data_IF_864705999626
#
_entry.id   IF_864705999626
#
_cell.length_a   1.000
_cell.length_b   1.000
_cell.length_c   1.000
_cell.angle_alpha   90.00
_cell.angle_beta   90.00
_cell.angle_gamma   90.00
#
_symmetry.space_group_name_H-M   'P 1'
#
loop_
_entity.id
_entity.type
_entity.pdbx_description
1 polymer ?
#
# COMPACT_ATOMS: atom_id res chain seq x y z
N UNK A 1 -16.61 16.70 -2.80
CA UNK A 1 -15.62 16.01 -1.95
C UNK A 1 -15.68 15.04 -1.24
N UNK A 2 -14.88 14.11 -1.14
CA UNK A 2 -15.56 12.72 -0.77
C UNK A 2 -16.28 12.42 0.55
N UNK A 3 -16.16 13.19 1.14
CA UNK A 3 -17.07 13.32 2.88
C UNK A 3 -16.05 12.82 3.64
N UNK A 4 -15.01 12.34 3.38
CA UNK A 4 -14.44 12.30 4.93
C UNK A 4 -14.33 13.41 6.16
N UNK A 5 -14.27 13.15 7.25
CA UNK A 5 -14.03 13.91 8.52
C UNK A 5 -12.93 15.07 8.10
N UNK A 6 -13.50 16.14 8.63
CA UNK A 6 -13.34 17.56 8.47
C UNK A 6 -11.89 17.78 9.85
N UNK A 7 -10.92 17.14 10.07
CA UNK A 7 -10.36 16.50 11.23
C UNK A 7 -8.56 17.07 10.40
N UNK A 8 -7.93 18.03 11.06
CA UNK A 8 -6.51 18.41 10.55
C UNK A 8 -5.58 17.09 10.43
N UNK A 9 -5.61 16.06 12.24
CA UNK A 9 -4.74 15.01 12.05
C UNK A 9 -4.96 14.07 10.88
N UNK A 10 -6.80 13.32 10.55
CA UNK A 10 -6.90 12.82 9.30
C UNK A 10 -6.21 12.97 7.97
N UNK A 11 -6.07 14.79 7.84
CA UNK A 11 -6.10 15.48 6.54
C UNK A 11 -4.59 14.82 6.42
N UNK A 12 -3.87 15.58 7.53
CA UNK A 12 -1.61 14.94 7.05
C UNK A 12 -1.71 13.63 7.38
N UNK A 13 -2.43 12.73 8.23
CA UNK A 13 -2.15 11.53 7.75
C UNK A 13 -2.40 11.10 6.12
N UNK A 14 -3.80 10.99 5.55
CA UNK A 14 -3.96 11.18 4.09
C UNK A 14 -3.01 11.81 3.58
N UNK A 15 -2.93 12.94 3.78
CA UNK A 15 -1.39 13.33 2.76
C UNK A 15 -0.50 12.63 2.80
N UNK A 16 -0.08 12.18 3.94
CA UNK A 16 1.32 11.78 3.82
C UNK A 16 1.71 10.21 3.67
N UNK A 17 0.46 9.34 4.01
CA UNK A 17 0.44 8.09 3.57
C UNK A 17 0.52 8.58 1.65
N UNK A 18 -0.84 9.60 1.29
CA UNK A 18 -0.49 9.28 -0.37
C UNK A 18 0.72 9.97 -0.94
N UNK A 19 1.37 11.14 -0.29
CA UNK A 19 2.54 11.67 -0.90
C UNK A 19 3.42 10.36 -0.98
N UNK A 20 3.80 9.47 0.15
CA UNK A 20 4.87 8.63 0.21
C UNK A 20 4.61 7.80 -0.72
N UNK A 21 3.17 7.23 -0.99
CA UNK A 21 2.84 6.27 -2.11
C UNK A 21 3.13 6.83 -3.55
N UNK A 22 2.72 7.90 -3.45
CA UNK A 22 3.10 8.30 -5.03
C UNK A 22 4.47 8.60 -5.10
N UNK A 23 5.39 9.04 -4.00
CA UNK A 23 6.93 8.82 -3.91
C UNK A 23 7.65 7.11 -4.36
N UNK A 24 7.17 6.41 -3.57
CA UNK A 24 7.55 5.20 -4.84
C UNK A 24 6.88 4.24 -5.22
N UNK A 25 6.32 4.75 -6.06
CA UNK A 25 5.57 4.36 -7.51
C UNK A 25 6.64 5.17 -8.37
N UNK A 26 6.98 6.62 -8.22
CA UNK A 26 7.73 7.01 -8.93
C UNK A 26 8.87 6.30 -9.11
N UNK A 27 9.87 6.26 -7.71
CA UNK A 27 10.99 5.38 -7.57
C UNK A 27 10.64 4.06 -8.22
N UNK A 28 9.88 3.16 -7.98
CA UNK A 28 9.51 2.18 -8.46
C UNK A 28 9.66 1.97 -9.89
N UNK A 29 9.04 3.03 -10.53
CA UNK A 29 9.24 3.67 -11.98
C UNK A 29 10.29 3.36 -13.04
N UNK A 30 10.99 4.50 -12.18
CA UNK A 30 12.49 4.93 -12.65
C UNK A 30 13.47 3.75 -12.44
N UNK A 31 13.18 2.93 -11.10
CA UNK A 31 13.91 1.83 -10.84
C UNK A 31 13.75 0.71 -12.05
N UNK A 32 12.62 0.30 -11.90
CA UNK A 32 12.29 -0.72 -13.49
C UNK A 32 12.95 -0.40 -14.79
N UNK A 33 12.39 1.06 -15.43
CA UNK A 33 13.15 1.41 -15.80
C UNK A 33 15.03 0.73 -16.65
N UNK A 34 15.54 1.42 -14.91
CA UNK A 34 16.77 1.28 -14.78
C UNK A 34 17.40 -0.28 -14.98
N UNK A 35 16.96 -1.39 -14.45
CA UNK A 35 16.88 -2.65 -14.60
C UNK A 35 16.85 -3.21 -15.78
N UNK A 36 15.80 -2.58 -16.49
CA UNK A 36 15.80 -3.42 -17.88
C UNK A 36 16.15 -2.78 -18.86
N UNK A 37 16.69 -3.79 -20.34
CA UNK A 37 17.21 -2.92 -21.54
C UNK A 37 16.51 -1.86 -22.47
N UNK A 38 15.36 -2.25 -22.50
CA UNK A 38 14.17 -1.59 -23.42
C UNK A 38 13.02 -1.55 -22.50
N UNK A 39 12.65 -0.16 -22.97
CA UNK A 39 10.92 0.23 -22.01
C UNK A 39 9.94 -0.98 -22.23
N UNK A 40 9.98 -1.80 -23.37
CA UNK A 40 8.71 -2.78 -23.39
C UNK A 40 8.77 -3.52 -22.38
N UNK A 41 10.15 -4.19 -22.10
CA UNK A 41 9.93 -5.39 -21.32
C UNK A 41 10.16 -4.24 -19.85
N UNK A 42 10.29 -3.14 -19.78
CA UNK A 42 10.10 -2.20 -18.65
C UNK A 42 8.21 -2.82 -18.00
N UNK A 43 7.59 -2.48 -18.97
CA UNK A 43 6.48 -2.02 -19.07
C UNK A 43 5.59 -3.52 -18.33
N UNK A 44 6.04 -4.42 -18.92
CA UNK A 44 5.30 -5.58 -19.08
C UNK A 44 5.65 -6.02 -17.49
N UNK A 45 7.00 -6.19 -17.38
CA UNK A 45 7.42 -6.28 -15.54
C UNK A 45 6.87 -5.52 -14.67
N UNK A 46 6.48 -4.33 -14.41
CA UNK A 46 5.68 -3.23 -14.70
C UNK A 46 4.34 -3.83 -13.71
N UNK A 47 3.36 -3.94 -15.35
CA UNK A 47 1.66 -3.93 -15.13
C UNK A 47 1.67 -5.71 -14.50
N UNK A 48 2.91 -6.48 -14.70
CA UNK A 48 3.03 -7.85 -13.71
C UNK A 48 2.77 -7.63 -12.28
N UNK A 49 3.72 -6.80 -12.00
CA UNK A 49 3.91 -6.54 -10.82
C UNK A 49 3.00 -5.61 -10.02
N UNK A 50 2.48 -4.60 -10.94
CA UNK A 50 1.11 -3.91 -10.28
C UNK A 50 0.14 -4.67 -10.44
N UNK A 51 -0.26 -5.84 -10.60
CA UNK A 51 -1.27 -6.78 -10.28
C UNK A 51 -1.38 -7.49 -9.18
N UNK A 52 -0.10 -8.03 -9.25
CA UNK A 52 0.36 -8.57 -7.90
C UNK A 52 -0.31 -7.75 -6.90
N UNK A 53 0.68 -6.85 -6.39
CA UNK A 53 0.57 -5.64 -5.73
C UNK A 53 -0.90 -5.33 -5.41
N UNK A 54 -2.07 -5.62 -6.18
CA UNK A 54 -3.16 -4.93 -6.07
C UNK A 54 -4.03 -6.09 -5.22
N UNK A 55 -3.84 -7.46 -5.72
CA UNK A 55 -4.63 -7.84 -5.39
C UNK A 55 -4.14 -9.06 -3.97
N UNK A 56 -2.94 -8.54 -3.55
CA UNK A 56 -2.76 -8.57 -2.50
C UNK A 56 -1.76 -7.32 -1.23
N UNK A 57 -3.20 -6.51 -1.76
CA UNK A 57 -3.16 -5.32 -1.19
C UNK A 57 -3.80 -5.23 0.56
N UNK A 58 -4.46 -6.55 0.51
CA UNK A 58 -5.33 -7.00 1.76
C UNK A 58 -6.98 -6.46 1.42
N UNK A 59 -6.87 -5.40 0.76
CA UNK A 59 -8.24 -4.75 -0.11
C UNK A 59 -9.44 -6.10 -0.85
N UNK A 60 -8.57 -6.47 -2.19
CA UNK A 60 -9.33 -7.87 -2.67
C UNK A 60 -9.23 -8.96 -1.87
N UNK A 61 -8.13 -9.65 -1.45
CA UNK A 61 -8.06 -10.48 -0.44
C UNK A 61 -7.88 -9.98 0.91
N UNK A 62 -8.87 -10.28 1.99
CA UNK A 62 -8.14 -9.51 3.25
C UNK A 62 -7.30 -10.21 3.87
N UNK A 63 -6.60 -9.70 5.00
CA UNK A 63 -5.19 -10.08 5.34
C UNK A 63 -5.41 -11.26 6.01
N UNK A 64 -6.61 -11.59 6.95
CA UNK A 64 -7.04 -12.74 7.58
C UNK A 64 -7.20 -13.75 6.78
N UNK A 65 -7.66 -13.59 5.50
CA UNK A 65 -7.51 -15.24 4.78
C UNK A 65 -7.17 -15.37 4.11
N UNK A 66 -5.87 -14.93 3.82
CA UNK A 66 -4.81 -15.43 2.97
C UNK A 66 -3.37 -16.18 4.10
N UNK A 67 -3.16 -17.69 3.40
CA UNK A 67 -2.48 -18.72 4.16
C UNK A 67 -1.49 -18.32 4.70
N UNK A 68 -1.37 -19.22 6.09
CA UNK A 68 -0.29 -18.31 6.98
C UNK A 68 1.17 -18.60 6.13
N UNK A 69 1.48 -19.30 5.64
CA UNK A 69 2.67 -19.30 4.37
C UNK A 69 2.80 -18.26 3.41
N UNK A 70 1.89 -17.69 2.81
CA UNK A 70 1.74 -16.51 1.84
C UNK A 70 1.86 -15.27 2.80
N UNK A 71 1.83 -15.23 4.02
CA UNK A 71 1.54 -13.73 4.51
C UNK A 71 2.53 -13.19 4.48
N UNK A 72 3.89 -13.28 4.41
CA UNK A 72 4.89 -13.09 3.73
C UNK A 72 4.79 -11.87 3.11
N UNK A 73 4.20 -11.89 1.75
CA UNK A 73 3.89 -11.44 0.60
C UNK A 73 3.63 -9.98 0.64
N UNK A 74 2.15 -10.76 1.56
CA UNK A 74 1.85 -9.20 2.44
C UNK A 74 2.78 -8.31 2.78
N UNK A 75 3.14 -8.48 3.87
CA UNK A 75 4.05 -7.37 4.37
C UNK A 75 5.18 -7.05 3.81
N UNK A 76 5.53 -7.48 2.32
CA UNK A 76 6.85 -6.95 1.63
C UNK A 76 6.35 -5.73 0.28
N UNK A 77 4.39 -6.03 0.32
CA UNK A 77 3.71 -5.52 -0.39
C UNK A 77 3.94 -4.14 -0.37
N UNK A 78 4.10 -3.20 -1.00
CA UNK A 78 3.98 -1.41 -0.36
C UNK A 78 2.37 -1.37 -0.47
N UNK A 79 1.81 -1.27 -1.66
CA UNK A 79 0.50 -1.09 -1.35
C UNK A 79 -0.22 -1.53 -0.45
N UNK A 80 -0.34 -2.82 0.24
CA UNK A 80 -0.83 -3.29 1.20
C UNK A 80 -0.63 -2.09 2.51
N UNK A 81 0.68 -1.48 2.34
CA UNK A 81 0.90 -0.23 3.85
C UNK A 81 -0.26 0.68 3.34
N UNK A 82 -0.11 1.18 2.03
CA UNK A 82 -0.89 2.33 1.71
C UNK A 82 -2.54 2.32 2.05
N UNK A 83 -2.82 1.15 1.71
CA UNK A 83 -4.65 0.46 1.76
C UNK A 83 -4.67 0.49 3.34
N UNK A 84 -3.97 -0.02 4.07
CA UNK A 84 -3.83 -0.49 5.75
C UNK A 84 -3.98 1.23 5.92
N UNK A 85 -2.69 2.11 6.04
CA UNK A 85 -2.76 3.43 6.03
C UNK A 85 -4.25 4.92 5.79
N UNK A 86 -4.25 4.50 4.98
CA UNK A 86 -5.84 5.05 4.45
C UNK A 86 -7.05 4.97 5.19
N UNK A 87 -7.47 3.30 4.90
CA UNK A 87 -8.32 2.59 5.87
C UNK A 87 -8.16 3.21 7.26
N UNK A 88 -7.27 3.12 7.89
CA UNK A 88 -6.58 2.97 9.27
C UNK A 88 -7.07 4.67 9.61
N UNK A 89 -6.29 5.78 9.17
CA UNK A 89 -6.61 7.05 9.32
C UNK A 89 -7.60 8.07 9.29
N UNK A 90 -8.99 6.51 8.31
CA UNK A 90 -10.09 8.01 7.92
C UNK A 90 -10.32 6.86 8.31
N UNK A 91 -10.91 6.06 9.14
CA UNK A 91 -12.05 4.86 9.49
C UNK A 91 -11.67 3.72 10.98
N UNK A 92 -10.57 4.52 11.19
CA UNK A 92 -10.07 3.41 12.42
C UNK A 92 -10.90 3.29 13.91
N UNK A 93 -10.90 4.97 13.79
CA UNK A 93 -11.85 5.44 15.00
C UNK A 93 -13.43 5.63 15.02
N UNK A 94 -14.17 5.29 13.92
CA UNK A 94 -15.46 5.89 13.12
C UNK A 94 -15.99 4.75 14.14
N UNK A 95 -17.48 5.19 14.83
CA UNK A 95 -18.05 4.12 15.24
C UNK A 95 -19.65 3.94 14.92
N UNK A 96 -19.51 4.63 13.44
CA UNK A 96 -20.86 4.58 13.01
C UNK A 96 -21.10 3.32 12.60
N UNK A 97 -22.06 2.54 12.13
CA UNK A 97 -22.44 1.36 11.94
C UNK A 97 -22.44 1.31 10.57
N UNK A 98 -22.54 0.00 9.84
CA UNK A 98 -22.72 0.15 8.47
C UNK A 98 -23.44 -1.29 8.56
N UNK A 99 -24.31 -1.42 7.09
CA UNK A 99 -24.82 -2.36 7.06
C UNK A 99 -24.36 -3.48 6.22
N UNK A 100 -24.05 -4.43 6.34
CA UNK A 100 -23.20 -5.68 5.51
C UNK A 100 -24.16 -6.98 5.52
N UNK A 101 -24.43 -7.35 4.17
CA UNK A 101 -25.14 -7.97 3.98
C UNK A 101 -25.09 -9.18 4.23
N UNK A 102 -25.54 -10.13 5.45
CA UNK A 102 -25.99 -11.29 6.07
C UNK A 102 -24.88 -11.38 7.20
N UNK A 103 -25.01 -9.81 7.68
CA UNK A 103 -24.71 -9.86 9.41
C UNK A 103 -25.49 -9.05 9.81
N UNK A 104 -26.07 -9.51 11.22
CA UNK A 104 -27.04 -8.80 12.13
C UNK A 104 -26.67 -8.92 13.54
N UNK A 105 -26.24 -8.26 14.93
CA UNK A 105 -26.63 -6.57 14.16
C UNK A 105 -25.53 -6.58 12.99
N UNK A 106 -25.85 -4.80 12.84
CA UNK A 106 -24.74 -3.97 12.15
C UNK A 106 -23.65 -3.98 13.13
N UNK A 107 -22.39 -4.01 12.24
CA UNK A 107 -21.24 -3.89 12.98
C UNK A 107 -20.83 -2.50 13.05
N UNK A 108 -20.10 -1.69 13.75
CA UNK A 108 -19.19 -1.19 13.98
C UNK A 108 -18.36 -0.42 12.90
N UNK A 109 -18.04 0.60 11.73
CA UNK A 109 -17.21 0.61 10.94
C UNK A 109 -15.96 -0.07 11.76
N UNK A 110 -15.05 0.59 12.54
CA UNK A 110 -14.30 0.37 13.64
C UNK A 110 -13.87 -1.29 13.24
N UNK A 111 -14.47 -1.87 14.03
CA UNK A 111 -14.81 -3.28 14.45
C UNK A 111 -15.06 -4.21 13.17
N UNK A 112 -15.78 -3.92 12.16
CA UNK A 112 -15.77 -4.42 10.85
C UNK A 112 -14.16 -4.39 10.14
N UNK A 113 -13.98 -3.42 10.21
CA UNK A 113 -12.16 -3.04 9.75
C UNK A 113 -10.95 -4.04 10.11
N UNK A 114 -11.23 -4.36 11.69
CA UNK A 114 -10.16 -5.01 12.29
C UNK A 114 -10.78 -6.65 12.26
N UNK A 115 -12.15 -6.94 12.46
CA UNK A 115 -12.06 -8.55 12.38
C UNK A 115 -12.14 -8.89 10.82
N UNK A 116 -12.83 -8.29 10.24
CA UNK A 116 -12.68 -8.70 8.66
C UNK A 116 -11.76 -7.95 7.49
N UNK A 117 -10.79 -7.51 7.73
CA UNK A 117 -9.98 -6.73 6.89
C UNK A 117 -8.51 -7.25 7.72
N UNK A 118 -8.46 -7.33 9.32
CA UNK A 118 -6.97 -7.28 10.07
C UNK A 118 -6.76 -5.76 9.91
N UNK A 119 -7.26 -4.89 10.28
CA UNK A 119 -6.59 -3.25 9.69
C UNK A 119 -6.81 -2.83 11.68
N UNK A 120 -5.59 -3.14 12.23
CA UNK A 120 -5.54 -2.57 13.53
C UNK A 120 -5.20 -0.96 13.62
N UNK A 121 -5.90 0.18 14.57
CA UNK A 121 -5.51 1.33 15.03
C UNK A 121 -4.05 1.85 15.26
N UNK A 122 -4.16 0.59 16.40
CA UNK A 122 -2.67 1.22 16.83
C UNK A 122 -1.69 1.00 16.05
N UNK A 123 -1.41 -0.07 15.04
CA UNK A 123 -0.61 -0.01 13.79
C UNK A 123 -0.05 1.21 12.42
N UNK A 124 -0.30 2.42 12.86
CA UNK A 124 -0.16 3.75 12.45
C UNK A 124 0.95 3.89 11.89
N UNK A 125 2.00 3.87 13.42
CA UNK A 125 3.45 4.42 13.75
C UNK A 125 3.85 3.51 12.47
N UNK A 126 3.70 2.02 13.00
CA UNK A 126 5.12 1.51 11.53
C UNK A 126 4.37 1.74 10.31
N UNK A 127 3.05 1.38 9.57
CA UNK A 127 3.05 1.90 8.88
C UNK A 127 3.67 3.14 8.05
N UNK A 128 3.64 4.12 9.05
CA UNK A 128 4.56 5.38 8.01
C UNK A 128 6.03 5.05 8.21
N UNK A 129 6.51 4.38 9.19
CA UNK A 129 8.02 4.04 8.67
C UNK A 129 8.35 3.09 7.84
N UNK A 130 7.64 2.08 7.37
CA UNK A 130 8.04 1.14 6.41
C UNK A 130 7.12 1.63 5.37
N UNK A 131 6.27 2.95 4.68
CA UNK A 131 6.41 3.62 3.53
C UNK A 131 7.61 4.51 3.14
N UNK A 132 8.00 5.19 4.20
CA UNK A 132 9.39 5.95 4.14
C UNK A 132 10.42 4.94 3.83
N UNK A 133 10.31 3.84 4.41
CA UNK A 133 11.52 2.66 4.31
C UNK A 133 11.15 1.94 2.39
N UNK A 134 9.85 1.79 1.86
CA UNK A 134 10.03 1.43 0.80
C UNK A 134 10.53 2.70 -0.39
N UNK A 135 10.25 3.79 -0.36
CA UNK A 135 10.72 5.08 -0.82
C UNK A 135 12.09 5.37 -0.97
N UNK A 136 13.05 5.16 0.26
CA UNK A 136 14.26 4.89 0.16
C UNK A 136 15.14 4.11 0.19
N UNK A 137 14.56 2.55 -0.26
CA UNK A 137 14.83 1.66 -0.69
C UNK A 137 14.41 1.25 -1.84
N UNK A 138 13.55 1.77 -3.11
CA UNK A 138 13.24 2.07 -4.34
C UNK A 138 14.08 2.96 -4.88
N UNK A 139 14.29 4.24 -4.18
CA UNK A 139 15.55 5.17 -4.73
C UNK A 139 16.38 4.59 -4.64
N UNK A 140 17.21 4.42 -3.81
CA UNK A 140 18.01 3.36 -3.54
C UNK A 140 18.64 2.52 -4.68
N UNK A 141 17.43 1.56 -4.97
CA UNK A 141 17.98 0.74 -6.01
C UNK A 141 18.09 1.11 -7.42
N UNK A 142 17.41 2.09 -7.31
CA UNK A 142 16.99 2.86 -8.71
C UNK A 142 18.57 3.69 -8.92
N UNK A 143 19.16 4.23 -7.87
CA UNK A 143 20.80 4.79 -7.89
C UNK A 143 21.93 3.80 -8.30
N UNK A 144 21.55 2.59 -7.17
CA UNK A 144 22.22 1.62 -7.57
C UNK A 144 22.19 0.84 -9.01
N UNK A 145 21.14 0.53 -9.46
CA UNK A 145 21.03 -0.14 -11.05
C UNK A 145 21.56 1.30 -11.86
N UNK A 146 21.16 2.22 -12.20
CA UNK A 146 21.52 3.07 -13.26
C UNK A 146 23.33 2.92 -12.95
N UNK A 147 23.90 3.00 -11.85
CA UNK A 147 25.40 3.42 -11.37
C UNK A 147 26.02 1.73 -12.61
N UNK A 148 24.89 0.80 -12.26
CA UNK A 148 25.94 -0.70 -12.27
C UNK A 148 25.37 -1.36 -13.67
N UNK A 149 24.12 -0.64 -14.29
CA UNK A 149 23.51 -1.41 -15.59
C UNK A 149 23.57 -0.02 -16.45
N UNK A 150 24.58 -0.27 -17.06
CA UNK A 150 24.58 0.91 -18.07
C UNK A 150 24.15 0.03 -19.75
N UNK A 151 22.57 -0.08 -19.77
CA UNK A 151 22.29 -0.53 -21.46
C UNK A 151 22.72 0.47 -22.51
N UNK A 152 23.06 1.67 -21.94
CA UNK A 152 23.09 2.41 -23.58
C UNK A 152 24.60 2.58 -23.90
N UNK A 153 25.39 1.71 -23.42
CA UNK A 153 27.22 1.26 -23.79
C UNK A 153 27.26 0.18 -24.83
N UNK A 154 26.25 -0.34 -25.38
CA UNK A 154 26.59 -1.58 -25.92
C UNK A 154 25.60 -1.21 -27.15
#
# INVERSE_FOLDING_TARGET
>A
MIGFEWTAAKFFWFYFVTFFSFLYWTYYGMMTVSITPNHQVAAIFAAAFYALFNLFSGFFIPRPRIPKWWIWYYWICPVAWTVYGCIVSQYGDVEATIIVPNMSPNPMIKDYIKDHFGYNPDFMAPVAVVLVGFAVFFAFMYSYAIKTLNFQTR
#
